data_IF_184377115456
#
_entry.id   IF_184377115456
#
_cell.length_a   1.000
_cell.length_b   1.000
_cell.length_c   1.000
_cell.angle_alpha   90.00
_cell.angle_beta   90.00
_cell.angle_gamma   90.00
#
_symmetry.space_group_name_H-M   'P 1'
#
loop_
_entity.id
_entity.type
_entity.pdbx_description
1 polymer ?
#
# COMPACT_ATOMS: atom_id res chain seq x y z
N UNK A 1 -6.23 0.57 -13.92
CA UNK A 1 -5.67 -0.21 -13.28
C UNK A 1 -5.25 -1.19 -14.20
N UNK A 2 -3.56 -1.75 -14.22
CA UNK A 2 -2.93 -2.15 -15.01
C UNK A 2 -2.70 -3.80 -14.27
N UNK A 3 -2.71 -4.94 -14.47
CA UNK A 3 -2.81 -6.00 -14.24
C UNK A 3 -1.14 -6.10 -13.17
N UNK A 4 -0.63 -6.54 -12.22
CA UNK A 4 0.57 -6.87 -11.88
C UNK A 4 -0.02 -8.05 -11.16
N UNK A 5 1.22 -8.75 -11.64
CA UNK A 5 1.33 -10.27 -11.13
C UNK A 5 1.46 -10.44 -9.73
N UNK A 6 0.81 -11.37 -9.60
CA UNK A 6 1.43 -11.92 -7.89
C UNK A 6 2.55 -12.11 -7.05
N UNK A 7 3.44 -12.41 -8.43
CA UNK A 7 4.82 -12.77 -8.12
C UNK A 7 5.34 -11.76 -7.53
N UNK A 8 5.33 -10.54 -8.59
CA UNK A 8 5.50 -9.06 -8.33
C UNK A 8 5.41 -8.33 -6.66
N UNK A 9 3.91 -8.90 -6.54
CA UNK A 9 2.82 -8.62 -5.39
C UNK A 9 3.80 -9.15 -4.26
N UNK A 10 4.04 -10.21 -4.31
CA UNK A 10 4.75 -11.26 -3.26
C UNK A 10 5.94 -10.89 -3.19
N UNK A 11 6.80 -10.78 -3.39
CA UNK A 11 8.38 -9.40 -3.86
C UNK A 11 8.42 -8.75 -2.89
N UNK A 12 7.57 -7.53 -3.05
CA UNK A 12 7.30 -6.68 -2.65
C UNK A 12 6.72 -6.67 -1.22
N UNK A 13 5.53 -7.62 -0.99
CA UNK A 13 4.96 -7.99 0.44
C UNK A 13 6.63 -8.55 1.48
N UNK A 14 7.20 -9.34 0.92
CA UNK A 14 8.64 -9.83 1.49
C UNK A 14 9.21 -8.75 2.14
N UNK A 15 9.93 -7.82 0.57
CA UNK A 15 10.67 -6.82 0.59
C UNK A 15 10.20 -5.98 1.97
N UNK A 16 8.70 -5.62 1.98
CA UNK A 16 8.36 -4.63 3.30
C UNK A 16 8.70 -5.21 4.21
N UNK A 17 8.22 -7.02 4.50
CA UNK A 17 8.02 -7.21 5.79
C UNK A 17 9.92 -7.24 6.60
N UNK A 18 10.59 -7.60 5.68
CA UNK A 18 11.77 -7.24 6.06
C UNK A 18 12.54 -5.67 6.30
N UNK A 19 12.14 -5.23 5.49
CA UNK A 19 12.64 -3.69 5.49
C UNK A 19 12.40 -2.56 6.49
N UNK A 20 11.02 -3.01 6.65
CA UNK A 20 10.04 -1.71 7.14
C UNK A 20 9.64 -1.94 8.66
N UNK A 21 10.33 -1.16 9.49
CA UNK A 21 9.73 -0.71 10.66
C UNK A 21 8.05 -0.28 10.90
N UNK A 22 7.11 -0.92 12.02
CA UNK A 22 5.65 -1.03 11.82
C UNK A 22 5.43 0.18 12.72
N UNK A 23 4.73 1.03 12.55
CA UNK A 23 3.91 2.06 13.54
C UNK A 23 3.31 1.33 14.77
N UNK A 24 2.79 -0.02 14.26
CA UNK A 24 1.92 -0.73 14.99
C UNK A 24 2.29 -2.26 14.70
N UNK A 25 2.22 -3.22 15.37
CA UNK A 25 2.69 -4.71 15.33
C UNK A 25 1.15 -4.97 14.64
N UNK A 26 -0.26 -4.65 14.82
CA UNK A 26 -0.97 -4.61 13.89
C UNK A 26 -1.08 -4.65 12.27
N UNK A 27 -0.13 -3.47 12.03
CA UNK A 27 -0.01 -3.29 10.72
C UNK A 27 0.35 -4.43 10.03
N UNK A 28 1.81 -4.73 10.74
CA UNK A 28 2.86 -6.14 10.52
C UNK A 28 2.25 -7.36 10.14
N UNK A 29 1.21 -7.49 11.13
CA UNK A 29 0.38 -8.43 11.18
C UNK A 29 -0.64 -9.34 9.87
N UNK A 30 -1.05 -7.69 9.64
CA UNK A 30 -2.02 -7.45 8.51
C UNK A 30 -1.32 -8.13 7.38
N UNK A 31 -0.42 -7.72 6.60
CA UNK A 31 0.44 -8.22 5.68
C UNK A 31 0.87 -9.61 5.59
N UNK A 32 1.14 -9.87 6.73
CA UNK A 32 1.41 -11.58 6.67
C UNK A 32 -0.18 -12.47 6.58
N UNK A 33 -0.96 -11.99 5.92
CA UNK A 33 -2.23 -12.68 6.25
C UNK A 33 -2.34 -12.38 4.31
N UNK A 34 -2.12 -10.90 3.52
CA UNK A 34 -2.09 -11.21 2.64
C UNK A 34 -1.46 -11.50 1.37
N UNK A 35 0.07 -12.16 2.16
CA UNK A 35 0.29 -12.91 1.73
C UNK A 35 0.06 -14.43 0.85
N UNK A 36 -0.82 -14.79 1.73
CA UNK A 36 -1.68 -15.83 1.44
C UNK A 36 -2.15 -15.97 -0.36
N UNK A 37 -1.85 -16.67 -0.97
CA UNK A 37 -2.50 -16.67 -2.53
C UNK A 37 -3.58 -16.23 -2.73
N UNK A 38 -4.63 -17.00 -2.06
CA UNK A 38 -6.08 -16.40 -2.71
C UNK A 38 -6.18 -15.35 -2.16
N UNK A 39 -5.76 -14.42 -1.28
CA UNK A 39 -5.95 -12.96 -0.93
C UNK A 39 -4.96 -12.19 -1.63
N UNK A 40 -3.72 -12.67 -1.85
CA UNK A 40 -2.82 -11.59 -2.90
C UNK A 40 -3.71 -11.52 -4.49
N UNK A 41 -4.56 -12.39 -4.97
CA UNK A 41 -4.83 -12.29 -5.93
C UNK A 41 -6.17 -10.76 -6.54
N UNK A 42 -6.43 -10.65 -5.15
CA UNK A 42 -7.88 -9.87 -5.30
C UNK A 42 -6.86 -8.43 -4.68
N UNK A 43 -5.88 -8.49 -3.79
CA UNK A 43 -5.07 -7.24 -3.44
C UNK A 43 -4.49 -6.34 -4.17
N UNK A 44 -4.72 -5.29 -4.28
CA UNK A 44 -4.36 -3.85 -5.42
C UNK A 44 -3.16 -3.03 -4.46
N UNK A 45 -1.99 -2.47 -4.65
CA UNK A 45 -1.54 -1.41 -4.37
C UNK A 45 -2.14 -0.34 -4.92
N UNK A 46 -2.19 0.57 -4.19
CA UNK A 46 -2.60 1.84 -4.76
C UNK A 46 -2.36 2.87 -3.59
N UNK A 47 -1.66 4.61 -4.20
CA UNK A 47 -1.95 5.83 -3.39
C UNK A 47 -2.76 6.13 -2.33
N UNK A 48 -3.82 5.82 -2.84
CA UNK A 48 -5.17 6.52 -1.98
C UNK A 48 -6.05 4.98 -2.02
N UNK A 49 -6.07 4.81 -0.45
CA UNK A 49 -7.30 3.29 -0.70
C UNK A 49 -8.71 4.11 -0.11
N UNK A 50 -8.02 5.58 0.19
CA UNK A 50 -9.79 6.00 0.61
C UNK A 50 -10.43 6.12 -0.44
N UNK A 51 -10.45 6.19 -1.54
CA UNK A 51 -11.01 6.20 -2.95
C UNK A 51 -12.11 5.43 -3.17
N UNK A 52 -11.31 3.84 -2.41
CA UNK A 52 -12.28 2.58 -2.82
C UNK A 52 -13.14 2.23 -1.50
N UNK A 53 -13.88 1.29 -1.77
CA UNK A 53 -14.76 0.71 -1.30
C UNK A 53 -13.87 -0.53 0.05
N UNK A 54 -13.11 -1.06 -0.75
CA UNK A 54 -12.38 -1.78 0.54
C UNK A 54 -11.05 -1.62 0.46
N UNK A 55 -10.46 -0.22 1.00
CA UNK A 55 -9.30 0.39 1.01
C UNK A 55 -8.81 0.19 2.52
N UNK A 56 -7.64 -0.37 2.92
CA UNK A 56 -6.51 -0.70 3.76
C UNK A 56 -5.29 1.10 3.46
N UNK A 57 -5.09 1.17 4.38
CA UNK A 57 -3.99 2.30 4.82
C UNK A 57 -2.85 1.40 5.79
N UNK A 58 -1.65 1.41 5.55
CA UNK A 58 -1.02 0.93 6.38
C UNK A 58 0.14 2.31 6.38
N UNK A 59 0.88 2.50 8.26
CA UNK A 59 1.93 3.40 7.95
C UNK A 59 3.02 3.14 8.37
N UNK A 60 3.90 3.32 8.17
CA UNK A 60 5.21 2.58 8.44
C UNK A 60 5.92 3.55 9.58
N UNK A 61 6.70 3.46 10.42
CA UNK A 61 6.86 4.27 11.47
C UNK A 61 7.39 5.18 11.56
N UNK A 62 8.50 5.33 10.01
CA UNK A 62 8.95 6.24 9.47
C UNK A 62 8.39 7.11 8.70
N UNK A 63 7.34 7.33 8.83
CA UNK A 63 6.05 7.65 7.60
C UNK A 63 5.32 8.52 9.01
N UNK A 64 4.67 9.83 8.60
CA UNK A 64 3.64 10.60 9.33
C UNK A 64 1.98 9.99 9.14
N UNK A 65 1.31 10.01 9.95
CA UNK A 65 -0.19 9.71 9.84
C UNK A 65 -0.83 8.69 10.43
N UNK A 66 -1.63 8.34 10.44
CA UNK A 66 -2.45 7.04 11.13
C UNK A 66 -1.50 6.08 10.69
N UNK A 67 -1.58 5.14 11.87
CA UNK A 67 -0.67 3.33 12.05
C UNK A 67 -1.38 3.11 10.80
N UNK A 68 -3.22 2.52 11.06
CA UNK A 68 -3.37 1.88 10.14
C UNK A 68 -5.09 2.33 9.87
N UNK A 69 -5.56 2.52 8.85
CA UNK A 69 -7.11 3.08 8.63
C UNK A 69 -7.82 2.01 7.41
N UNK A 70 -9.22 1.75 8.12
CA UNK A 70 -10.05 0.80 7.21
C UNK A 70 -11.06 1.84 6.73
N UNK A 71 -11.24 1.63 4.84
CA UNK A 71 -12.08 2.00 4.40
C UNK A 71 -13.24 0.83 4.27
N UNK A 72 -14.34 0.79 4.42
CA UNK A 72 -15.21 0.31 4.00
C UNK A 72 -16.68 1.09 3.65
N UNK A 73 -17.49 0.37 2.84
CA UNK A 73 -18.89 0.96 2.88
C UNK A 73 -19.53 1.18 4.01
N UNK A 74 -19.85 0.28 5.17
CA UNK A 74 -20.56 -0.22 5.73
C UNK A 74 -20.01 0.73 7.08
N UNK A 75 -19.03 1.44 7.03
CA UNK A 75 -18.42 1.81 8.24
C UNK A 75 -16.94 1.54 8.51
N UNK A 76 -16.20 1.61 10.44
CA UNK A 76 -15.35 1.08 10.67
C UNK A 76 -16.13 -0.16 10.21
N UNK A 77 -14.53 -1.30 9.56
CA UNK A 77 -14.22 -2.47 10.44
C UNK A 77 -13.81 -2.57 11.49
N UNK A 78 -13.92 -3.67 12.57
CA UNK A 78 -13.37 -4.44 13.81
C UNK A 78 -11.87 -5.27 13.73
N UNK A 79 -11.67 -5.57 12.42
CA UNK A 79 -10.54 -6.15 12.59
C UNK A 79 -10.41 -6.35 11.09
N UNK A 80 -9.14 -6.58 10.70
CA UNK A 80 -8.26 -6.86 9.06
C UNK A 80 -8.75 -8.53 8.60
N UNK A 81 -9.10 -9.16 9.59
CA UNK A 81 -9.63 -10.80 9.31
C UNK A 81 -11.17 -10.51 8.54
N UNK A 82 -12.14 -9.63 9.08
CA UNK A 82 -12.86 -9.82 8.44
C UNK A 82 -12.74 -8.66 6.63
N UNK A 83 -12.08 -8.23 6.76
CA UNK A 83 -11.07 -7.36 5.60
C UNK A 83 -10.94 -8.89 4.37
N UNK A 84 -10.24 -9.86 5.28
CA UNK A 84 -9.46 -11.09 4.29
C UNK A 84 -10.57 -11.82 4.51
N UNK A 85 -11.63 -11.76 5.28
CA UNK A 85 -12.88 -12.53 4.54
C UNK A 85 -13.92 -12.53 3.53
N UNK A 86 -13.76 -11.69 3.56
CA UNK A 86 -14.93 -10.84 2.16
C UNK A 86 -13.78 -11.34 1.08
N UNK A 87 -14.68 -11.86 -0.15
CA UNK A 87 -14.00 -11.70 -1.43
C UNK A 87 -13.91 -10.82 -2.40
N UNK A 88 -14.09 -9.53 -2.37
CA UNK A 88 -13.88 -8.22 -3.28
C UNK A 88 -12.53 -8.12 -3.26
N UNK A 89 -12.26 -7.30 -4.33
CA UNK A 89 -10.82 -6.24 -4.27
C UNK A 89 -10.58 -5.64 -3.08
N UNK A 90 -9.16 -5.95 -2.56
CA UNK A 90 -8.83 -5.10 -1.74
C UNK A 90 -7.50 -3.98 -2.53
N UNK A 91 -7.73 -3.17 -1.71
CA UNK A 91 -6.58 -1.95 -2.05
C UNK A 91 -6.13 -1.02 -1.03
N UNK A 92 -4.61 -1.50 -1.56
CA UNK A 92 -4.00 -1.44 0.07
C UNK A 92 -2.99 -0.49 -0.74
N UNK A 93 -2.85 0.64 0.62
CA UNK A 93 -1.84 1.85 0.17
C UNK A 93 -0.87 1.42 1.47
N UNK A 94 0.67 1.74 1.28
CA UNK A 94 1.68 1.55 2.07
C UNK A 94 2.33 2.54 2.13
N UNK A 95 2.63 3.22 3.40
CA UNK A 95 3.17 4.90 3.26
C UNK A 95 4.54 4.58 4.34
N UNK A 96 5.67 4.78 3.63
CA UNK A 96 6.76 4.53 3.83
C UNK A 96 7.86 5.85 3.20
N UNK A 97 8.88 6.04 3.58
CA UNK A 97 9.58 6.93 3.30
C UNK A 97 10.75 6.13 2.23
N UNK A 98 10.74 6.73 0.97
CA UNK A 98 11.13 6.71 -0.22
C UNK A 98 10.64 5.57 -0.96
N UNK A 99 9.54 6.04 -0.68
CA UNK A 99 8.58 4.97 -1.74
C UNK A 99 8.59 5.18 -3.22
N UNK A 100 8.86 6.41 -3.68
CA UNK A 100 8.96 6.39 -5.08
C UNK A 100 10.38 6.60 -5.40
N UNK A 101 11.55 5.95 -4.66
CA UNK A 101 12.79 5.88 -5.29
C UNK A 101 12.91 4.14 -5.30
N UNK A 102 11.83 3.50 -4.16
CA UNK A 102 11.47 1.77 -4.37
C UNK A 102 10.96 1.25 -5.74
N UNK A 103 11.98 0.66 -6.72
CA UNK A 103 11.59 0.30 -7.71
C UNK A 103 10.63 -1.19 -7.81
N UNK A 104 10.71 -1.87 -6.65
CA UNK A 104 9.65 -2.58 -6.05
C UNK A 104 8.39 -2.31 -6.15
N UNK A 105 8.30 -1.03 -5.12
CA UNK A 105 6.51 -0.71 -4.96
C UNK A 105 6.41 0.15 -6.34
N UNK A 106 7.20 0.75 -6.97
CA UNK A 106 6.54 0.69 -8.45
C UNK A 106 6.07 -0.23 -9.42
N UNK A 107 6.36 -1.09 -9.53
CA UNK A 107 6.30 -2.27 -10.16
C UNK A 107 5.10 -2.79 -9.57
N UNK A 108 4.94 -2.99 -8.81
CA UNK A 108 3.49 -3.03 -8.04
C UNK A 108 2.41 -2.15 -7.66
N UNK A 109 2.37 -0.66 -7.96
CA UNK A 109 1.30 0.10 -7.67
C UNK A 109 0.73 0.25 -9.34
N UNK A 110 -0.85 0.28 -8.71
CA UNK A 110 -1.83 -0.05 -9.97
C UNK A 110 -2.29 1.01 -10.24
N UNK A 111 -2.21 2.16 -9.84
CA UNK A 111 -2.86 3.82 -10.13
C UNK A 111 -2.76 3.88 -10.98
N UNK A 112 -3.57 4.45 -12.11
CA UNK A 112 -3.78 5.14 -13.21
C UNK A 112 -2.74 6.23 -13.35
N UNK A 113 -2.44 7.04 -12.35
CA UNK A 113 -2.05 8.36 -11.72
C UNK A 113 -1.30 8.29 -10.21
N UNK A 114 0.05 8.46 -10.10
CA UNK A 114 0.42 8.87 -8.99
C UNK A 114 0.01 10.17 -8.69
N UNK A 115 -0.71 10.23 -7.32
CA UNK A 115 -1.07 11.42 -6.39
C UNK A 115 0.38 11.55 -5.46
N UNK A 116 0.91 12.58 -5.63
CA UNK A 116 1.76 12.70 -4.49
C UNK A 116 0.68 13.52 -3.07
N UNK A 117 -0.01 12.49 -2.75
CA UNK A 117 -0.55 12.81 -1.59
C UNK A 117 0.44 12.33 -0.29
N UNK A 118 0.60 13.24 0.65
CA UNK A 118 0.24 13.46 1.59
C UNK A 118 0.82 12.59 2.84
N UNK A 119 2.23 11.90 2.73
CA UNK A 119 2.56 11.30 3.84
C UNK A 119 4.34 11.58 4.20
N UNK A 120 4.56 12.76 3.35
CA UNK A 120 6.02 12.84 3.03
C UNK A 120 6.31 14.50 3.55
N UNK A 121 5.85 15.00 4.87
CA UNK A 121 6.26 16.09 5.08
C UNK A 121 7.73 16.60 5.15
N UNK A 122 8.79 15.42 5.56
CA UNK A 122 10.19 15.43 5.50
C UNK A 122 10.77 14.70 3.84
N UNK A 123 9.76 14.75 3.23
CA UNK A 123 10.77 14.30 1.61
C UNK A 123 10.66 15.76 0.85
N UNK A 124 11.75 15.26 -0.40
CA UNK A 124 11.92 16.23 -1.41
C UNK A 124 10.90 15.87 -2.46
N UNK A 125 9.86 16.77 -2.29
CA UNK A 125 8.94 16.70 -3.59
C UNK A 125 9.63 16.67 -4.66
N UNK A 126 10.31 18.16 -5.00
CA UNK A 126 10.84 18.54 -6.47
C UNK A 126 11.68 17.05 -7.21
N UNK A 127 12.43 16.35 -5.97
CA UNK A 127 13.16 15.38 -6.79
C UNK A 127 12.40 14.16 -7.20
N UNK A 128 11.02 14.05 -6.04
CA UNK A 128 10.21 12.61 -6.43
C UNK A 128 9.64 13.03 -7.34
N UNK A 129 8.88 14.25 -8.37
CA UNK A 129 8.26 14.55 -9.03
C UNK A 129 9.23 14.94 -10.62
N UNK A 130 10.42 15.17 -10.36
CA UNK A 130 11.23 14.45 -11.14
C UNK A 130 11.34 13.15 -11.47
N UNK A 131 11.37 12.13 -10.69
CA UNK A 131 11.45 10.68 -10.74
C UNK A 131 10.66 10.01 -11.76
N UNK A 132 9.66 10.63 -10.86
CA UNK A 132 8.05 10.54 -11.41
C UNK A 132 7.72 10.46 -13.04
N UNK A 133 8.00 11.99 -13.34
CA UNK A 133 8.49 12.31 -14.62
C UNK A 133 8.57 11.39 -15.70
N UNK A 134 10.07 11.21 -15.13
CA UNK A 134 11.37 10.66 -15.60
C UNK A 134 10.49 8.88 -16.26
N UNK A 135 9.90 8.28 -15.24
CA UNK A 135 9.22 6.73 -15.44
C UNK A 135 8.03 6.97 -16.41
N UNK A 136 7.50 8.16 -16.63
CA UNK A 136 6.78 8.43 -17.68
C UNK A 136 6.92 8.71 -19.42
N UNK A 137 8.07 8.56 -19.09
CA UNK A 137 9.26 8.48 -20.76
C UNK A 137 9.91 7.59 -21.38
#
# INVERSE_FOLDING_TARGET
MSKVSAEKKLEFMDWIVENLEWKTRYGFRSLMLFRCKEVLNRVHFVENASKYSYGLELTTACSEGEAVSFYTPFGALNSYEQFVENEEHMYIQINFKGKYENTLYLDVVEDDACSLRTYLDDENYDEIETLLTNLRT
#
